data_IF_733796131626
#
_entry.id   IF_733796131626
#
_cell.length_a   1.000
_cell.length_b   1.000
_cell.length_c   1.000
_cell.angle_alpha   90.00
_cell.angle_beta   90.00
_cell.angle_gamma   90.00
#
_symmetry.space_group_name_H-M   'P 1'
#
loop_
_entity.id
_entity.type
_entity.pdbx_description
1 polymer ?
#
# COMPACT_ATOMS: atom_id res chain seq x y z
N UNK A 1 45.60 -48.22 -23.38
CA UNK A 1 43.87 -48.24 -23.61
C UNK A 1 43.65 -49.36 -22.60
N UNK A 2 42.76 -49.33 -21.38
CA UNK A 2 41.70 -48.66 -21.29
C UNK A 2 41.56 -48.02 -20.15
N UNK A 3 41.01 -46.51 -20.12
CA UNK A 3 40.17 -45.69 -19.03
C UNK A 3 39.76 -46.64 -18.09
N UNK A 4 40.48 -45.86 -16.81
CA UNK A 4 39.27 -45.91 -15.45
C UNK A 4 38.29 -44.45 -15.64
N UNK A 5 36.90 -45.11 -15.27
CA UNK A 5 36.07 -44.27 -15.01
C UNK A 5 35.46 -43.64 -13.68
N UNK A 6 36.26 -42.47 -13.44
CA UNK A 6 35.80 -42.03 -12.17
C UNK A 6 34.31 -41.18 -12.58
N UNK A 7 33.33 -41.90 -11.66
CA UNK A 7 31.98 -41.47 -11.60
C UNK A 7 32.41 -40.22 -10.59
N UNK A 8 31.71 -39.17 -10.78
CA UNK A 8 31.96 -38.14 -9.77
C UNK A 8 30.73 -37.60 -9.78
N UNK A 9 30.12 -38.23 -8.69
CA UNK A 9 28.28 -37.94 -8.33
C UNK A 9 28.76 -36.54 -7.99
N UNK A 10 28.29 -35.55 -9.14
CA UNK A 10 27.34 -34.26 -8.47
C UNK A 10 26.44 -34.29 -7.61
N UNK A 11 26.67 -34.20 -6.17
CA UNK A 11 25.66 -33.57 -5.07
C UNK A 11 24.88 -32.79 -5.94
N UNK A 12 23.75 -32.63 -6.95
CA UNK A 12 22.34 -31.99 -6.62
C UNK A 12 21.83 -31.82 -5.81
N UNK A 13 22.02 -30.78 -4.84
CA UNK A 13 21.53 -30.19 -3.75
C UNK A 13 20.61 -29.35 -4.01
N UNK A 14 18.86 -31.00 -4.32
CA UNK A 14 17.85 -30.23 -4.49
C UNK A 14 17.62 -29.40 -3.49
N UNK A 15 17.84 -28.31 -3.25
CA UNK A 15 17.22 -27.48 -2.30
C UNK A 15 15.30 -27.78 -2.29
N UNK A 16 14.87 -28.56 -2.11
CA UNK A 16 13.70 -27.91 -2.00
C UNK A 16 12.94 -27.01 -0.77
N UNK A 17 12.77 -25.88 -1.60
CA UNK A 17 12.27 -24.98 -0.95
C UNK A 17 11.18 -25.36 -0.46
N UNK A 18 11.06 -25.05 1.12
CA UNK A 18 9.73 -25.33 2.15
C UNK A 18 8.84 -24.27 1.16
N UNK A 19 7.72 -24.29 1.57
CA UNK A 19 6.91 -23.01 1.63
C UNK A 19 7.20 -22.33 2.54
N UNK A 20 7.88 -20.95 3.24
CA UNK A 20 8.23 -20.27 4.21
C UNK A 20 7.19 -19.23 4.58
N UNK A 21 6.31 -19.60 5.62
CA UNK A 21 5.59 -18.52 6.19
C UNK A 21 6.13 -18.14 7.80
N UNK A 22 5.93 -16.63 7.82
CA UNK A 22 6.56 -15.87 8.76
C UNK A 22 5.16 -15.95 9.76
N UNK A 23 5.61 -15.76 11.18
CA UNK A 23 4.42 -15.61 12.33
C UNK A 23 4.53 -14.31 12.37
N UNK A 24 3.46 -13.41 12.31
CA UNK A 24 3.14 -11.81 12.70
C UNK A 24 3.76 -12.04 14.31
N UNK A 25 4.48 -10.93 14.44
CA UNK A 25 4.97 -10.42 16.16
C UNK A 25 3.23 -10.21 16.86
N UNK A 26 3.85 -10.72 17.83
CA UNK A 26 2.31 -10.44 18.80
C UNK A 26 2.61 -8.73 20.06
N UNK A 27 2.24 -8.06 19.88
CA UNK A 27 2.38 -6.84 19.49
C UNK A 27 1.24 -6.38 21.24
N UNK A 28 1.52 -5.67 21.93
CA UNK A 28 0.75 -5.39 23.20
C UNK A 28 0.25 -4.40 22.78
N UNK A 29 -1.26 -3.54 23.20
CA UNK A 29 -2.13 -2.52 22.41
C UNK A 29 -3.17 -2.97 21.83
N UNK A 30 -3.53 -1.80 21.24
CA UNK A 30 -4.85 -1.66 19.73
C UNK A 30 -4.85 -0.53 19.06
N UNK A 31 -5.54 -0.49 17.77
CA UNK A 31 -5.21 0.67 17.04
C UNK A 31 -5.95 2.00 17.79
N UNK A 32 -7.05 1.94 18.88
CA UNK A 32 -7.57 2.76 19.52
C UNK A 32 -6.68 3.47 21.09
N UNK A 33 -6.15 2.48 21.73
CA UNK A 33 -5.07 3.31 22.63
C UNK A 33 -3.63 3.48 22.51
N UNK A 34 -3.33 2.62 20.72
CA UNK A 34 -1.73 2.24 20.93
C UNK A 34 -1.35 1.15 21.13
N UNK A 35 0.05 1.33 19.89
CA UNK A 35 0.87 0.01 20.21
C UNK A 35 2.20 0.43 21.06
N UNK A 36 2.54 -0.66 22.20
CA UNK A 36 3.29 -0.35 23.06
C UNK A 36 4.71 -0.39 22.54
N UNK A 37 4.85 -1.04 21.31
CA UNK A 37 6.54 -1.45 20.87
C UNK A 37 6.33 -1.40 19.07
N UNK A 38 7.42 -0.78 18.53
CA UNK A 38 8.03 -1.47 17.37
C UNK A 38 8.67 -2.76 17.44
N UNK A 39 8.33 -3.87 16.94
CA UNK A 39 9.11 -5.34 17.30
C UNK A 39 9.88 -5.65 15.98
N UNK A 40 10.68 -6.54 16.49
CA UNK A 40 11.40 -7.18 15.44
C UNK A 40 10.38 -8.11 14.37
N UNK A 41 10.96 -8.03 13.42
CA UNK A 41 9.96 -8.88 12.14
C UNK A 41 11.16 -9.45 11.24
N UNK A 42 10.55 -11.10 11.05
CA UNK A 42 11.43 -11.94 10.60
C UNK A 42 11.92 -11.58 9.37
N UNK A 43 13.23 -11.63 8.76
CA UNK A 43 13.58 -10.90 7.08
C UNK A 43 13.31 -9.41 7.06
N UNK A 44 13.14 -9.15 8.15
CA UNK A 44 13.17 -7.10 8.01
C UNK A 44 14.45 -6.18 8.60
N UNK A 45 14.81 -5.89 8.72
CA UNK A 45 15.61 -4.77 9.28
C UNK A 45 14.93 -3.69 9.60
N UNK A 46 14.54 -3.00 10.78
CA UNK A 46 14.01 -2.17 11.33
C UNK A 46 14.38 -0.80 11.45
N UNK A 47 14.36 0.08 11.25
CA UNK A 47 14.96 1.90 11.02
C UNK A 47 13.74 2.56 11.75
N UNK A 48 14.50 2.42 13.07
CA UNK A 48 13.35 3.42 13.99
C UNK A 48 13.55 4.69 13.75
N UNK A 49 14.62 5.03 13.15
CA UNK A 49 14.40 6.74 12.78
C UNK A 49 14.74 7.03 11.40
N UNK A 50 14.24 6.39 10.36
CA UNK A 50 14.47 6.37 9.00
C UNK A 50 14.02 7.98 8.72
N UNK A 51 15.00 8.53 8.25
CA UNK A 51 14.99 10.37 7.72
C UNK A 51 14.19 10.09 6.78
N UNK A 52 13.53 11.38 6.96
CA UNK A 52 12.55 11.80 5.60
C UNK A 52 13.47 12.84 5.00
N UNK A 53 13.66 13.61 5.91
CA UNK A 53 14.54 15.12 5.45
C UNK A 53 15.49 15.83 6.34
N UNK A 54 16.98 15.41 5.96
CA UNK A 54 17.91 15.73 6.98
C UNK A 54 18.30 17.02 7.41
N UNK A 55 17.50 18.28 6.19
CA UNK A 55 17.86 19.35 7.30
C UNK A 55 16.89 20.20 7.51
N UNK A 56 15.39 19.15 7.58
CA UNK A 56 14.37 19.56 8.80
C UNK A 56 14.02 18.12 9.90
N UNK A 57 14.65 17.58 9.75
CA UNK A 57 15.38 16.47 11.01
C UNK A 57 13.47 15.33 11.18
N UNK A 58 13.47 15.10 10.31
CA UNK A 58 12.00 14.12 10.08
C UNK A 58 12.48 12.76 10.13
N UNK A 59 12.19 11.99 11.13
CA UNK A 59 12.08 11.04 11.09
C UNK A 59 11.13 10.08 11.11
N UNK A 60 10.80 8.46 10.99
CA UNK A 60 9.69 7.60 10.82
C UNK A 60 10.69 6.21 11.09
N UNK A 61 9.43 5.31 11.71
CA UNK A 61 10.23 3.98 11.65
C UNK A 61 9.26 3.57 10.35
N UNK A 62 10.57 2.74 10.09
CA UNK A 62 10.54 1.97 8.52
C UNK A 62 10.86 0.44 8.97
N UNK A 63 10.65 -0.66 8.11
CA UNK A 63 10.50 -1.92 7.89
C UNK A 63 11.83 -1.85 6.34
N UNK A 64 12.27 -2.15 6.28
CA UNK A 64 12.96 -3.21 4.76
C UNK A 64 13.66 -4.21 4.94
N UNK A 65 13.35 -4.98 3.73
CA UNK A 65 13.87 -6.53 3.46
C UNK A 65 15.35 -6.36 4.28
N UNK A 66 15.80 -7.43 5.02
CA UNK A 66 16.92 -7.77 5.70
C UNK A 66 18.18 -7.91 4.10
N UNK A 67 18.98 -8.03 4.45
CA UNK A 67 20.36 -8.44 3.88
C UNK A 67 20.71 -8.21 1.94
N UNK A 68 19.86 -7.37 1.64
CA UNK A 68 19.41 -6.74 0.16
C UNK A 68 21.17 -6.58 -0.18
N UNK A 69 21.15 -7.04 -1.80
CA UNK A 69 22.14 -6.57 -2.41
C UNK A 69 21.33 -5.49 -3.47
N UNK A 70 21.45 -4.57 -3.28
CA UNK A 70 20.87 -3.10 -3.96
C UNK A 70 21.53 -3.01 -4.68
N UNK A 71 22.73 -3.61 -5.61
CA UNK A 71 22.41 -3.68 -6.90
C UNK A 71 21.82 -4.69 -8.09
N UNK A 72 21.23 -5.78 -7.16
CA UNK A 72 20.48 -6.66 -7.78
C UNK A 72 18.91 -6.13 -7.61
N UNK A 73 18.49 -5.51 -6.80
CA UNK A 73 17.39 -5.30 -6.88
C UNK A 73 16.90 -4.83 -7.83
N UNK A 74 15.59 -5.40 -8.73
CA UNK A 74 14.97 -4.76 -9.88
C UNK A 74 13.90 -4.58 -9.31
N UNK A 75 13.13 -4.76 -8.30
CA UNK A 75 11.47 -4.17 -7.81
C UNK A 75 11.84 -4.16 -6.32
N UNK A 76 11.00 -3.16 -6.19
CA UNK A 76 10.55 -2.52 -4.61
C UNK A 76 9.39 -2.30 -4.48
N UNK A 77 9.15 -2.70 -3.55
CA UNK A 77 7.32 -2.72 -2.87
C UNK A 77 7.25 -2.12 -1.63
N UNK A 78 6.53 -0.39 -1.63
CA UNK A 78 6.31 -0.20 -0.15
C UNK A 78 5.02 -0.11 -0.06
N UNK A 79 4.52 -1.12 1.25
CA UNK A 79 3.39 -1.70 1.90
C UNK A 79 3.13 -0.53 2.70
N UNK A 80 1.75 -0.43 2.69
CA UNK A 80 1.38 0.75 3.20
C UNK A 80 0.60 0.38 4.47
N UNK A 81 0.38 0.89 5.78
CA UNK A 81 -0.44 -0.55 6.84
C UNK A 81 -1.69 0.02 6.44
N UNK A 82 -3.07 -1.12 7.43
CA UNK A 82 -3.92 -0.74 7.25
C UNK A 82 -4.22 0.25 8.37
N UNK A 83 -6.19 0.24 8.87
CA UNK A 83 -6.51 1.02 9.59
C UNK A 83 -5.75 0.99 10.74
N UNK A 84 -5.35 -0.26 11.68
CA UNK A 84 -4.37 -0.54 12.74
C UNK A 84 -3.17 -0.08 12.83
N UNK A 85 -2.80 0.39 12.25
CA UNK A 85 -1.37 1.13 11.89
C UNK A 85 0.08 -0.39 12.62
N UNK A 86 -0.83 -1.02 11.71
CA UNK A 86 0.53 -2.48 12.25
C UNK A 86 0.80 -2.72 10.76
N UNK A 87 1.83 -1.57 10.79
CA UNK A 87 3.34 -1.91 9.62
C UNK A 87 4.29 -2.95 9.72
N UNK A 88 4.14 -3.50 10.85
CA UNK A 88 5.03 -5.53 10.66
C UNK A 88 3.93 -6.23 10.55
N UNK A 89 2.69 -6.40 10.21
CA UNK A 89 1.58 -7.17 9.87
C UNK A 89 1.44 -7.08 8.25
N UNK A 90 1.23 -6.02 7.89
CA UNK A 90 1.78 -5.49 6.49
C UNK A 90 2.79 -5.78 5.86
N UNK A 91 3.77 -5.40 6.54
CA UNK A 91 5.51 -6.06 5.97
C UNK A 91 5.14 -7.83 6.10
N UNK A 92 4.88 -8.30 7.25
CA UNK A 92 5.03 -10.19 7.36
C UNK A 92 3.92 -10.82 6.35
N UNK A 93 2.38 -9.88 6.09
CA UNK A 93 1.93 -10.96 4.68
C UNK A 93 2.56 -10.30 3.67
N UNK A 94 3.07 -9.15 3.02
CA UNK A 94 3.56 -8.69 1.30
C UNK A 94 5.04 -10.19 2.01
N UNK A 95 5.65 -10.17 2.75
CA UNK A 95 6.90 -11.06 3.05
C UNK A 95 6.21 -12.62 2.74
N UNK A 96 5.23 -13.37 3.23
CA UNK A 96 4.36 -14.39 3.31
C UNK A 96 4.09 -14.62 1.89
N UNK A 97 3.65 -13.21 1.21
CA UNK A 97 3.00 -13.62 -0.05
C UNK A 97 4.26 -14.06 -1.04
N UNK A 98 5.17 -12.98 -1.03
CA UNK A 98 6.43 -13.22 -1.78
C UNK A 98 6.99 -14.78 -1.60
N UNK A 99 6.67 -15.30 -0.37
CA UNK A 99 7.55 -16.54 -0.41
C UNK A 99 6.65 -17.44 -1.21
N UNK A 100 5.18 -17.24 -1.51
CA UNK A 100 4.57 -18.23 -1.51
C UNK A 100 5.05 -17.71 -3.12
N UNK A 101 4.65 -17.00 -3.87
CA UNK A 101 4.91 -16.37 -5.45
C UNK A 101 6.26 -17.19 -6.07
N UNK A 102 7.32 -16.84 -4.67
CA UNK A 102 8.75 -17.33 -5.32
C UNK A 102 8.70 -19.27 -5.39
N UNK A 103 8.01 -20.12 -4.69
CA UNK A 103 8.11 -21.14 -4.35
C UNK A 103 7.07 -21.73 -5.54
N UNK A 104 6.30 -21.11 -6.04
CA UNK A 104 5.14 -21.65 -7.28
C UNK A 104 5.99 -20.64 -8.45
N UNK A 105 6.38 -20.02 -8.39
CA UNK A 105 7.41 -19.56 -9.72
C UNK A 105 8.63 -18.87 -9.15
N UNK A 106 9.81 -19.80 -10.15
CA UNK A 106 11.31 -19.70 -9.76
C UNK A 106 11.92 -18.51 -10.46
N UNK A 107 10.91 -18.21 -11.35
CA UNK A 107 11.20 -16.71 -11.98
C UNK A 107 11.19 -15.31 -11.26
N UNK A 108 10.08 -15.18 -10.21
CA UNK A 108 10.41 -14.35 -9.12
C UNK A 108 10.96 -14.45 -8.43
N UNK A 109 12.76 -13.77 -8.40
CA UNK A 109 13.51 -13.81 -7.48
C UNK A 109 13.44 -12.83 -6.08
N UNK A 110 13.29 -13.52 -5.31
CA UNK A 110 12.69 -13.38 -3.88
C UNK A 110 13.98 -12.24 -3.61
N UNK A 111 15.74 -12.63 -3.73
CA UNK A 111 16.80 -11.93 -3.29
C UNK A 111 16.63 -10.38 -4.11
N UNK A 112 15.88 -10.24 -5.36
CA UNK A 112 15.88 -9.04 -6.33
C UNK A 112 14.65 -8.05 -6.34
N UNK A 113 13.58 -8.73 -5.24
CA UNK A 113 12.92 -7.56 -4.55
C UNK A 113 12.81 -7.04 -3.14
N UNK A 114 12.59 -5.88 -3.11
CA UNK A 114 12.91 -5.18 -1.83
C UNK A 114 11.65 -4.64 -1.52
N UNK A 115 10.85 -4.90 0.06
CA UNK A 115 10.14 -4.85 0.61
C UNK A 115 10.20 -3.93 1.53
N UNK A 116 9.54 -2.90 1.59
CA UNK A 116 9.96 -1.63 2.80
C UNK A 116 8.33 -1.33 3.49
N UNK A 117 8.54 -1.03 4.57
CA UNK A 117 6.65 -0.91 5.23
C UNK A 117 6.78 0.42 6.18
N UNK A 118 6.61 1.32 5.61
CA UNK A 118 6.87 2.66 6.58
C UNK A 118 5.38 2.70 7.78
N UNK A 119 5.94 3.11 8.96
CA UNK A 119 5.05 2.98 10.29
C UNK A 119 3.99 4.50 10.52
N UNK A 120 3.04 4.86 9.81
CA UNK A 120 2.61 6.01 10.30
C UNK A 120 1.97 5.93 11.16
N UNK A 121 2.84 5.91 12.54
CA UNK A 121 2.13 6.06 13.87
C UNK A 121 1.45 7.60 14.62
N UNK A 122 0.67 7.32 15.32
CA UNK A 122 -0.41 8.41 15.70
C UNK A 122 0.06 9.05 17.16
N UNK A 123 -0.70 9.73 17.84
CA UNK A 123 -0.63 9.91 19.47
C UNK A 123 -0.67 9.27 19.98
N UNK A 124 -1.74 8.26 20.33
CA UNK A 124 -1.94 7.02 20.44
C UNK A 124 -0.56 6.24 20.99
N UNK A 125 0.25 5.82 19.64
CA UNK A 125 1.24 5.12 19.45
C UNK A 125 2.42 5.68 20.28
N UNK A 126 2.30 6.95 20.14
CA UNK A 126 3.89 7.47 20.76
C UNK A 126 3.22 7.35 22.40
N UNK A 127 1.95 7.46 22.63
CA UNK A 127 1.54 7.47 24.04
C UNK A 127 2.37 6.06 25.32
N UNK A 128 1.79 4.97 23.97
CA UNK A 128 1.74 3.74 24.21
C UNK A 128 3.07 3.16 24.21
N UNK A 129 3.90 3.65 23.32
CA UNK A 129 5.69 3.88 23.26
C UNK A 129 6.19 2.82 22.62
N UNK A 130 5.10 2.56 21.08
CA UNK A 130 5.80 2.51 19.95
C UNK A 130 6.46 3.50 19.06
N UNK A 131 5.82 4.58 19.41
CA UNK A 131 7.15 6.08 18.78
C UNK A 131 7.70 6.36 20.08
N UNK A 132 8.76 7.37 19.18
CA UNK A 132 9.36 8.14 20.18
C UNK A 132 8.94 9.68 19.83
N UNK A 133 9.34 11.08 20.79
CA UNK A 133 9.03 12.46 20.67
C UNK A 133 10.05 12.75 18.82
N UNK A 134 10.93 12.63 18.93
CA UNK A 134 11.81 12.65 17.83
C UNK A 134 11.03 12.57 16.10
N UNK A 135 9.77 11.58 16.47
CA UNK A 135 9.64 11.06 15.37
C UNK A 135 8.35 11.72 14.34
N UNK A 136 8.14 11.81 12.89
CA UNK A 136 6.77 12.35 12.31
C UNK A 136 5.36 11.04 13.07
N UNK A 137 4.25 11.79 13.50
CA UNK A 137 3.27 11.56 14.34
C UNK A 137 2.02 12.26 13.59
N UNK A 138 1.08 11.12 13.36
CA UNK A 138 0.08 12.14 12.61
C UNK A 138 -1.64 11.81 14.09
N UNK A 139 -2.46 12.34 13.39
CA UNK A 139 -3.31 12.63 14.46
C UNK A 139 -4.68 11.26 13.65
N UNK A 140 -4.65 10.46 14.61
CA UNK A 140 -5.73 9.42 14.26
C UNK A 140 -5.32 8.79 12.79
N UNK A 141 -6.93 9.45 12.10
CA UNK A 141 -6.87 8.51 10.94
C UNK A 141 -5.96 9.57 9.70
N UNK A 142 -6.00 10.86 9.86
CA UNK A 142 -5.20 11.79 9.28
C UNK A 142 -4.00 11.80 7.94
N UNK A 143 -3.25 10.28 8.39
CA UNK A 143 -1.91 9.72 7.77
C UNK A 143 -2.61 9.60 6.23
N UNK A 144 -4.14 8.84 6.53
CA UNK A 144 -4.66 8.22 5.21
C UNK A 144 -4.88 9.02 4.44
N UNK A 145 -5.01 10.06 4.44
CA UNK A 145 -5.50 11.54 3.83
C UNK A 145 -4.22 12.79 3.54
N UNK A 146 -2.95 12.18 3.44
CA UNK A 146 -2.11 13.56 3.28
C UNK A 146 -2.12 14.67 4.20
N UNK A 147 -2.50 14.28 5.00
CA UNK A 147 -2.46 15.44 6.43
C UNK A 147 -1.11 15.63 6.96
N UNK A 148 -0.53 16.82 7.21
CA UNK A 148 0.79 17.35 8.19
C UNK A 148 0.57 16.51 9.14
N UNK A 149 1.80 16.47 9.54
CA UNK A 149 2.31 15.72 11.25
C UNK A 149 1.87 16.70 12.46
N UNK A 150 1.70 16.19 13.27
CA UNK A 150 1.17 16.56 14.86
C UNK A 150 1.96 17.01 15.51
N UNK A 151 3.48 16.63 15.61
CA UNK A 151 4.19 16.62 16.29
C UNK A 151 5.08 18.49 16.09
N UNK A 152 5.27 18.76 17.54
CA UNK A 152 6.03 20.45 17.03
C UNK A 152 7.31 19.99 16.72
N UNK A 153 7.58 19.20 16.65
CA UNK A 153 9.47 19.56 15.83
C UNK A 153 9.74 17.99 15.37
N UNK A 154 9.95 17.99 13.87
CA UNK A 154 9.80 18.66 12.78
C UNK A 154 7.98 19.05 12.95
N UNK A 155 7.70 20.00 12.55
CA UNK A 155 6.11 20.36 11.87
C UNK A 155 5.94 20.10 10.41
N UNK A 156 5.21 20.01 10.18
CA UNK A 156 4.30 20.16 8.57
C UNK A 156 4.94 19.47 7.66
N UNK A 157 5.40 17.95 8.12
CA UNK A 157 5.75 17.16 7.16
C UNK A 157 4.08 16.12 6.71
N UNK A 158 4.12 16.14 5.63
CA UNK A 158 2.37 15.22 5.01
C UNK A 158 3.17 13.84 4.74
N UNK A 159 1.96 13.01 5.37
CA UNK A 159 2.44 11.82 4.83
C UNK A 159 2.80 11.21 3.51
N UNK A 160 2.44 12.07 2.23
CA UNK A 160 2.85 12.28 1.04
C UNK A 160 4.48 13.17 0.76
N UNK A 161 4.64 14.04 1.61
CA UNK A 161 5.80 14.18 1.70
C UNK A 161 6.86 12.78 1.98
N UNK A 162 6.30 12.21 3.17
CA UNK A 162 6.91 10.93 3.23
C UNK A 162 7.19 9.95 2.25
N UNK A 163 6.10 9.52 1.55
CA UNK A 163 5.94 8.64 0.27
C UNK A 163 7.02 8.81 -1.03
N UNK A 164 6.86 10.53 -0.98
CA UNK A 164 7.98 11.10 -2.06
C UNK A 164 9.09 11.10 -1.80
N UNK A 165 9.90 10.78 -0.22
CA UNK A 165 11.37 10.50 -0.13
C UNK A 165 11.39 9.39 -0.35
N UNK A 166 10.57 8.36 -0.10
CA UNK A 166 10.63 6.24 0.52
C UNK A 166 11.21 6.61 -1.42
N UNK A 167 10.23 6.98 -1.94
CA UNK A 167 9.94 6.86 -4.03
C UNK A 167 11.27 7.07 -4.20
N UNK A 168 11.65 8.28 -4.36
CA UNK A 168 12.90 8.90 -4.23
C UNK A 168 14.37 7.65 -3.97
N UNK A 169 14.37 7.45 -2.94
CA UNK A 169 15.31 6.50 -2.03
C UNK A 169 15.41 5.68 -2.79
N UNK A 170 14.12 4.92 -3.53
CA UNK A 170 14.40 3.62 -4.18
C UNK A 170 14.68 4.20 -5.74
N UNK A 171 14.40 5.48 -6.12
CA UNK A 171 15.08 6.05 -7.46
C UNK A 171 16.17 6.43 -7.90
N UNK A 172 16.44 6.67 -6.62
CA UNK A 172 18.46 6.77 -6.85
C UNK A 172 18.81 5.55 -7.62
N UNK A 173 19.41 5.82 -8.79
CA UNK A 173 20.09 4.76 -9.52
C UNK A 173 21.84 4.59 -8.84
N UNK A 174 21.71 5.41 -8.26
CA UNK A 174 23.68 5.51 -7.78
C UNK A 174 23.19 4.19 -6.77
N UNK A 175 22.16 4.20 -5.95
CA UNK A 175 21.51 3.12 -5.05
C UNK A 175 21.51 1.72 -5.63
N UNK A 176 20.38 2.04 -6.51
CA UNK A 176 19.51 1.05 -7.24
C UNK A 176 20.04 0.87 -8.67
N UNK A 177 21.32 0.92 -9.35
CA UNK A 177 21.04 0.60 -10.36
C UNK A 177 19.89 -0.10 -11.43
N UNK A 178 19.57 -1.07 -11.00
CA UNK A 178 19.09 -2.32 -11.82
C UNK A 178 17.57 -1.99 -11.75
N UNK A 179 17.10 -1.22 -11.36
CA UNK A 179 15.94 -0.90 -10.57
C UNK A 179 14.96 -0.51 -11.40
N UNK A 180 13.83 -1.39 -11.89
CA UNK A 180 12.64 -1.31 -13.14
C UNK A 180 11.58 -0.79 -12.55
N UNK A 181 10.86 -1.54 -11.15
CA UNK A 181 9.70 -0.97 -10.65
C UNK A 181 9.65 -0.55 -8.97
N UNK A 182 8.84 0.53 -9.24
CA UNK A 182 8.94 0.31 -6.95
C UNK A 182 6.92 0.52 -7.50
N UNK A 183 6.54 -0.32 -6.78
CA UNK A 183 4.84 -0.44 -6.42
C UNK A 183 4.78 -0.02 -5.29
N UNK A 184 3.59 0.66 -5.13
CA UNK A 184 3.34 1.53 -3.58
C UNK A 184 1.89 0.30 -3.90
N UNK A 185 1.94 -0.22 -2.33
CA UNK A 185 0.58 -1.33 -2.09
C UNK A 185 0.00 -1.01 -0.74
N UNK A 186 -1.23 -0.90 -1.00
CA UNK A 186 -2.10 -0.70 0.52
C UNK A 186 -3.34 -1.77 0.02
N UNK A 187 -3.39 -1.95 1.45
CA UNK A 187 -5.09 -2.66 1.62
C UNK A 187 -5.59 -2.11 2.22
N UNK A 188 -7.23 -1.99 2.58
CA UNK A 188 -7.80 -1.07 3.22
C UNK A 188 -7.10 0.16 3.53
N UNK A 189 -7.43 0.84 4.68
CA UNK A 189 -6.55 2.04 4.54
C UNK A 189 -5.68 2.31 4.37
N UNK A 190 -4.51 1.51 3.72
CA UNK A 190 -3.42 1.75 2.63
C UNK A 190 -4.13 1.76 1.66
N UNK A 191 -5.09 0.62 1.35
CA UNK A 191 -5.31 1.38 0.02
C UNK A 191 -6.16 2.68 -0.37
N UNK A 192 -6.67 2.97 0.65
CA UNK A 192 -7.24 4.49 0.53
C UNK A 192 -6.25 5.64 0.41
N UNK A 193 -5.02 4.76 0.84
CA UNK A 193 -3.64 5.92 1.22
C UNK A 193 -3.44 6.27 -0.12
N UNK A 194 -3.14 4.77 -0.69
CA UNK A 194 -2.36 5.11 -2.30
C UNK A 194 -3.70 5.60 -3.08
N UNK A 195 -5.00 5.58 -3.19
CA UNK A 195 -5.81 6.13 -4.26
C UNK A 195 -5.47 7.58 -4.17
N UNK A 196 -5.20 8.08 -3.08
CA UNK A 196 -5.70 9.24 -2.38
C UNK A 196 -3.71 10.42 -2.96
N UNK A 197 -3.07 9.26 -2.84
CA UNK A 197 -1.52 9.85 -3.29
C UNK A 197 -1.49 9.97 -4.97
N UNK A 198 -2.33 8.78 -5.73
CA UNK A 198 -2.16 8.46 -6.82
C UNK A 198 -2.56 10.39 -7.26
N UNK A 199 -3.73 10.35 -6.91
CA UNK A 199 -4.64 11.68 -7.12
C UNK A 199 -3.67 13.13 -7.15
N UNK A 200 -2.96 13.29 -5.66
CA UNK A 200 -2.61 14.45 -5.55
C UNK A 200 -0.80 14.69 -5.75
N UNK A 201 -0.08 13.43 -5.87
CA UNK A 201 1.27 13.78 -6.51
C UNK A 201 1.62 14.28 -7.48
N UNK A 202 2.52 14.85 -7.42
CA UNK A 202 3.22 15.41 -8.83
C UNK A 202 3.85 14.55 -9.49
N UNK A 203 3.60 14.76 -10.58
CA UNK A 203 4.20 14.08 -12.07
C UNK A 203 5.73 14.43 -11.79
N UNK A 204 6.64 13.60 -11.70
CA UNK A 204 8.22 13.23 -12.31
C UNK A 204 8.29 12.56 -13.30
N UNK A 205 9.39 12.41 -13.76
CA UNK A 205 10.48 11.71 -15.04
C UNK A 205 10.47 10.30 -14.52
N UNK A 206 10.30 9.67 -13.06
CA UNK A 206 9.78 8.23 -12.35
C UNK A 206 8.72 7.25 -12.45
N UNK A 207 8.09 8.44 -12.73
CA UNK A 207 6.13 8.12 -13.01
C UNK A 207 5.84 6.78 -13.48
N UNK A 208 6.84 6.55 -14.96
CA UNK A 208 7.12 5.53 -15.91
C UNK A 208 7.31 3.94 -15.05
N UNK A 209 8.07 4.16 -13.89
CA UNK A 209 8.54 3.18 -13.35
C UNK A 209 7.42 2.63 -11.76
N UNK A 210 6.76 3.77 -11.44
CA UNK A 210 5.69 3.82 -10.48
C UNK A 210 4.65 3.37 -10.53
N UNK A 211 4.22 2.20 -10.17
CA UNK A 211 2.87 1.75 -10.16
C UNK A 211 2.32 1.65 -8.41
N UNK A 212 1.24 1.27 -8.52
CA UNK A 212 0.28 1.55 -7.50
C UNK A 212 -0.99 0.48 -6.82
N UNK A 213 -0.72 -0.66 -6.12
CA UNK A 213 -1.70 -1.39 -5.98
C UNK A 213 -2.68 -1.06 -4.59
N UNK A 214 -4.06 -0.79 -5.40
CA UNK A 214 -4.99 -0.28 -4.64
C UNK A 214 -6.50 -1.51 -3.78
N UNK A 215 -6.42 -2.13 -3.14
CA UNK A 215 -7.14 -3.52 -2.71
C UNK A 215 -7.84 -2.98 -1.15
N UNK A 216 -9.22 -3.36 -1.49
CA UNK A 216 -10.15 -3.33 -1.04
C UNK A 216 -10.45 -2.16 0.10
N UNK A 217 -10.05 -0.96 -0.65
CA UNK A 217 -10.21 0.63 -0.04
C UNK A 217 -11.44 0.81 1.02
N UNK A 218 -11.62 1.25 1.87
CA UNK A 218 -12.78 1.32 2.77
C UNK A 218 -13.38 2.43 2.56
N UNK A 219 -13.09 3.52 1.43
CA UNK A 219 -13.68 4.47 0.31
C UNK A 219 -12.84 5.06 -0.46
N UNK A 220 -13.45 5.84 -1.57
CA UNK A 220 -12.58 6.08 -2.63
C UNK A 220 -12.67 7.46 -2.55
N UNK A 221 -11.36 8.17 -3.52
CA UNK A 221 -12.02 9.61 -4.04
C UNK A 221 -12.58 9.54 -4.99
N UNK A 222 -13.67 10.16 -5.23
CA UNK A 222 -14.01 10.26 -6.85
C UNK A 222 -13.52 11.00 -7.21
N UNK A 223 -13.43 10.98 -8.74
CA UNK A 223 -13.19 11.70 -9.68
C UNK A 223 -14.14 12.67 -9.90
N UNK A 224 -15.43 12.69 -9.70
CA UNK A 224 -16.53 13.04 -10.22
C UNK A 224 -17.15 13.62 -9.14
N UNK A 225 -18.62 14.64 -9.34
CA UNK A 225 -19.39 14.89 -7.90
C UNK A 225 -20.39 14.08 -7.34
N UNK A 226 -20.68 13.22 -9.02
CA UNK A 226 -22.19 12.38 -8.82
C UNK A 226 -22.03 10.96 -7.42
N UNK A 227 -22.85 10.81 -6.98
CA UNK A 227 -22.49 9.80 -6.09
C UNK A 227 -23.91 8.56 -6.29
N UNK A 228 -23.71 7.09 -6.37
CA UNK A 228 -24.68 6.04 -6.57
C UNK A 228 -25.36 6.59 -5.66
N UNK A 229 -25.47 6.83 -4.53
CA UNK A 229 -26.57 7.06 -3.18
C UNK A 229 -26.21 8.59 -3.00
N UNK A 230 -26.69 9.38 -3.51
CA UNK A 230 -26.85 11.17 -3.35
C UNK A 230 -27.37 10.94 -1.73
N UNK A 231 -26.40 12.01 -1.01
CA UNK A 231 -27.36 12.38 0.05
C UNK A 231 -27.07 13.76 0.14
N UNK A 232 -28.03 14.61 0.30
CA UNK A 232 -28.05 16.11 0.29
C UNK A 232 -28.04 16.52 1.87
N UNK A 233 -28.53 15.85 2.47
CA UNK A 233 -27.92 16.08 3.74
C UNK A 233 -26.45 15.70 4.42
N UNK A 234 -25.33 14.84 3.62
CA UNK A 234 -24.16 15.20 3.39
C UNK A 234 -23.35 16.24 2.84
N UNK A 235 -23.07 17.34 3.82
CA UNK A 235 -22.07 17.81 3.84
C UNK A 235 -20.83 17.93 2.71
N UNK A 236 -20.13 18.55 2.24
CA UNK A 236 -18.81 18.36 1.96
C UNK A 236 -18.32 16.57 0.98
N UNK A 237 -19.87 15.99 0.03
CA UNK A 237 -19.27 14.45 -0.17
C UNK A 237 -18.57 14.60 -1.30
N UNK A 238 -17.99 15.98 -1.84
CA UNK A 238 -17.35 16.01 -2.86
C UNK A 238 -15.62 16.83 -2.49
N UNK A 239 -15.36 17.62 -0.99
CA UNK A 239 -14.30 17.30 -0.89
C UNK A 239 -13.24 16.40 -1.00
N UNK A 240 -12.39 16.90 -0.81
CA UNK A 240 -11.21 15.96 -0.47
C UNK A 240 -11.31 15.31 1.03
N UNK A 241 -11.23 14.22 1.28
CA UNK A 241 -11.03 12.95 0.80
C UNK A 241 -11.57 12.14 -0.46
N UNK A 242 -13.15 12.34 -0.25
CA UNK A 242 -13.67 11.93 -1.04
C UNK A 242 -14.20 12.59 -2.48
N UNK A 243 -13.72 13.40 -2.66
CA UNK A 243 -13.85 14.13 -4.20
C UNK A 243 -12.98 14.76 -4.08
N UNK A 244 -13.14 16.21 -5.03
CA UNK A 244 -12.01 16.71 -5.44
C UNK A 244 -12.41 18.29 -6.12
N UNK A 245 -13.11 18.77 -4.55
CA UNK A 245 -13.64 20.06 -4.86
C UNK A 245 -12.80 21.05 -3.97
N UNK A 246 -12.76 20.42 -2.82
CA UNK A 246 -12.25 21.56 -1.76
C UNK A 246 -11.68 20.49 -0.72
N UNK A 247 -10.83 21.73 -0.11
CA UNK A 247 -10.03 21.28 1.81
C UNK A 247 -9.02 19.84 0.99
N UNK A 248 -8.46 20.47 -0.07
CA UNK A 248 -6.81 19.55 -0.24
C UNK A 248 -5.45 19.45 0.87
N UNK A 249 -5.44 18.40 1.25
CA UNK A 249 -4.17 18.92 2.71
C UNK A 249 -2.72 19.86 1.70
N UNK A 250 -2.22 20.24 2.54
CA UNK A 250 -1.31 21.60 2.18
C UNK A 250 -0.28 21.15 1.44
N UNK A 251 -0.03 19.79 1.02
CA UNK A 251 1.04 19.10 -0.05
C UNK A 251 0.10 19.01 -1.43
N UNK A 252 -0.86 19.37 -1.41
CA UNK A 252 -1.36 19.44 -2.71
C UNK A 252 -2.09 20.50 -3.29
N UNK A 253 -2.52 21.38 -2.43
CA UNK A 253 -3.56 22.80 -2.28
C UNK A 253 -3.17 23.59 -3.18
N UNK A 254 -1.82 23.61 -3.76
CA UNK A 254 -0.97 24.87 -4.45
C UNK A 254 -1.30 24.20 -6.10
N UNK A 255 -0.95 22.52 -6.09
CA UNK A 255 -1.05 21.91 -7.49
C UNK A 255 -3.04 22.39 -7.86
N UNK A 256 -3.43 21.68 -6.54
CA UNK A 256 -5.00 21.11 -7.05
C UNK A 256 -5.60 22.72 -7.51
N UNK A 257 -5.61 23.88 -6.85
CA UNK A 257 -5.55 25.18 -7.67
C UNK A 257 -5.50 25.26 -9.03
N UNK A 258 -4.27 24.76 -9.59
CA UNK A 258 -4.06 24.99 -11.05
C UNK A 258 -4.31 24.39 -11.61
N UNK A 259 -4.15 22.90 -11.31
CA UNK A 259 -5.07 21.80 -12.26
C UNK A 259 -6.33 21.90 -12.35
N UNK A 260 -7.01 22.31 -11.23
CA UNK A 260 -8.45 22.11 -11.44
C UNK A 260 -9.17 20.16 -11.25
N UNK A 261 -10.04 19.76 -11.13
CA UNK A 261 -10.60 18.99 -11.27
C UNK A 261 -9.61 17.95 -12.28
N UNK A 262 -10.30 18.40 -13.35
CA UNK A 262 -9.73 18.00 -15.04
C UNK A 262 -8.18 17.61 -14.80
N UNK A 263 -7.46 18.27 -14.58
CA UNK A 263 -5.96 18.67 -14.72
C UNK A 263 -5.05 17.28 -13.47
N UNK A 264 -6.46 17.12 -13.01
CA UNK A 264 -5.76 15.98 -11.41
C UNK A 264 -6.17 14.79 -12.06
N UNK A 265 -7.57 14.50 -12.36
CA UNK A 265 -8.30 13.56 -13.72
C UNK A 265 -7.07 13.26 -14.36
N UNK A 266 -7.27 13.94 -15.61
CA UNK A 266 -6.09 13.59 -16.45
C UNK A 266 -4.43 12.90 -16.31
N UNK A 267 -3.95 13.56 -14.59
CA UNK A 267 -2.80 13.01 -14.02
C UNK A 267 -3.04 12.01 -13.94
N UNK A 268 -4.13 11.94 -13.10
CA UNK A 268 -4.56 10.84 -12.16
C UNK A 268 -4.46 9.24 -12.93
N UNK A 269 -5.53 9.51 -14.47
CA UNK A 269 -5.77 8.30 -15.31
C UNK A 269 -4.40 7.79 -16.01
N UNK A 270 -2.89 9.01 -16.27
CA UNK A 270 -1.58 8.45 -16.58
C UNK A 270 -0.68 7.90 -16.18
N UNK A 271 -0.85 7.50 -14.88
CA UNK A 271 -0.62 6.43 -13.68
C UNK A 271 -1.01 4.91 -13.90
N UNK A 272 0.01 4.25 -14.05
CA UNK A 272 0.05 2.89 -13.54
C UNK A 272 -0.76 2.18 -12.04
N UNK A 273 -1.97 2.17 -12.63
CA UNK A 273 -3.02 1.39 -11.60
C UNK A 273 -3.71 0.03 -11.71
N UNK A 274 -3.20 -0.87 -10.14
CA UNK A 274 -3.92 -1.69 -10.30
C UNK A 274 -4.80 -1.72 -9.21
N UNK A 275 -6.08 -2.20 -8.91
CA UNK A 275 -6.94 -2.26 -8.66
C UNK A 275 -7.47 -3.65 -8.20
N UNK A 276 -7.92 -3.94 -7.10
CA UNK A 276 -7.89 -5.17 -6.79
C UNK A 276 -9.14 -4.92 -5.17
N UNK A 277 -10.58 -6.03 -5.66
CA UNK A 277 -11.21 -6.62 -4.58
C UNK A 277 -11.74 -7.24 -4.22
N UNK A 278 -11.92 -8.05 -3.24
CA UNK A 278 -12.62 -9.06 -2.67
C UNK A 278 -13.80 -9.51 -3.22
N UNK A 279 -13.90 -10.66 -3.75
CA UNK A 279 -15.37 -10.97 -4.34
C UNK A 279 -16.35 -11.81 -2.62
N UNK A 280 -15.69 -12.13 -1.99
CA UNK A 280 -16.91 -13.36 -0.56
C UNK A 280 -16.87 -11.51 -0.24
N UNK A 281 -18.45 -11.35 0.04
CA UNK A 281 -18.88 -10.20 -0.26
C UNK A 281 -19.09 -10.06 1.49
N UNK A 282 -18.78 -9.46 2.26
CA UNK A 282 -18.40 -9.12 3.65
C UNK A 282 -20.47 -9.31 4.32
N UNK A 283 -20.97 -9.49 3.60
CA UNK A 283 -22.54 -9.83 4.14
C UNK A 283 -22.33 -11.61 4.19
N UNK A 284 -22.09 -12.22 4.03
CA UNK A 284 -21.64 -13.62 3.89
C UNK A 284 -20.62 -14.61 4.41
N UNK A 285 -19.93 -13.72 5.48
CA UNK A 285 -18.83 -14.83 6.32
C UNK A 285 -19.50 -15.57 7.37
N UNK A 286 -20.81 -16.04 6.97
CA UNK A 286 -21.11 -16.98 8.04
C UNK A 286 -20.52 -18.34 7.63
N UNK A 287 -19.71 -18.74 8.41
CA UNK A 287 -19.31 -20.00 8.58
C UNK A 287 -17.96 -20.72 7.50
N UNK A 288 -16.79 -20.00 7.78
CA UNK A 288 -15.65 -20.75 7.98
C UNK A 288 -15.04 -20.61 8.93
N UNK A 289 -14.61 -21.37 10.19
CA UNK A 289 -14.01 -21.21 11.06
C UNK A 289 -12.42 -21.50 10.96
N UNK A 290 -11.73 -21.27 11.07
CA UNK A 290 -10.22 -21.72 10.94
C UNK A 290 -9.57 -20.10 11.95
N UNK A 291 -9.25 -20.90 12.83
CA UNK A 291 -7.99 -19.54 13.87
C UNK A 291 -6.63 -18.92 13.03
N UNK A 292 -7.41 -17.61 12.65
CA UNK A 292 -6.54 -16.80 12.55
C UNK A 292 -7.48 -15.53 12.80
N UNK A 293 -7.20 -13.75 12.73
CA UNK A 293 -7.39 -13.12 13.29
C UNK A 293 -8.54 -12.59 12.31
N UNK A 294 -9.48 -13.32 11.72
CA UNK A 294 -10.86 -12.69 10.92
C UNK A 294 -11.41 -10.74 11.92
N UNK A 295 -10.90 -10.21 12.06
CA UNK A 295 -11.83 -8.71 12.11
C UNK A 295 -12.53 -9.00 11.68
N UNK A 296 -13.76 -9.14 11.98
CA UNK A 296 -15.49 -9.49 10.87
C UNK A 296 -15.38 -8.09 11.07
N UNK A 297 -15.20 -8.00 9.25
CA UNK A 297 -15.18 -6.66 8.36
C UNK A 297 -16.52 -6.80 8.02
N UNK A 298 -17.66 -6.72 9.07
CA UNK A 298 -19.06 -6.19 8.75
C UNK A 298 -18.99 -5.02 9.30
N UNK A 299 -18.02 -3.97 9.18
CA UNK A 299 -17.99 -2.74 9.21
C UNK A 299 -18.16 -1.90 8.15
N UNK A 300 -19.23 -0.62 8.44
CA UNK A 300 -19.05 0.32 7.07
C UNK A 300 -18.28 0.79 6.66
N UNK A 301 -16.66 0.31 6.88
CA UNK A 301 -15.34 1.15 6.50
C UNK A 301 -15.37 2.09 6.96
N UNK A 302 -15.12 3.39 6.06
CA UNK A 302 -15.58 4.54 6.66
C UNK A 302 -16.86 5.16 6.62
N UNK A 303 -17.43 5.17 8.14
CA UNK A 303 -18.49 5.40 8.74
C UNK A 303 -19.41 6.52 8.46
N UNK A 304 -18.62 7.41 8.01
CA UNK A 304 -19.30 8.86 7.89
C UNK A 304 -19.90 8.94 6.35
N UNK A 305 -20.74 9.64 6.18
CA UNK A 305 -21.97 9.66 5.32
C UNK A 305 -21.38 10.03 4.08
N UNK A 306 -19.79 10.48 3.71
CA UNK A 306 -19.40 10.77 2.51
C UNK A 306 -19.20 9.97 1.66
N UNK A 307 -18.88 8.73 2.35
CA UNK A 307 -18.20 7.26 2.27
C UNK A 307 -19.36 6.32 2.13
N UNK A 308 -20.79 6.59 2.86
CA UNK A 308 -21.47 5.87 2.53
C UNK A 308 -22.70 6.09 1.66
N UNK A 309 -22.36 7.28 0.77
CA UNK A 309 -22.73 7.73 -0.71
C UNK A 309 -22.19 6.85 -1.70
N UNK A 310 -21.03 6.22 -1.37
CA UNK A 310 -20.32 5.80 -2.31
C UNK A 310 -20.86 3.83 -2.48
N UNK A 311 -21.96 3.38 -1.47
CA UNK A 311 -21.98 1.98 -1.42
C UNK A 311 -21.71 1.32 0.09
N UNK A 312 -22.35 0.29 0.28
CA UNK A 312 -22.54 -0.18 2.03
C UNK A 312 -21.34 -1.22 2.03
N UNK A 313 -20.54 -1.73 1.40
CA UNK A 313 -19.51 -2.71 1.33
C UNK A 313 -18.33 -2.29 0.64
N UNK A 314 -17.21 -2.92 1.11
CA UNK A 314 -15.42 -2.37 0.57
C UNK A 314 -16.42 -2.72 -1.48
N UNK A 315 -16.83 -3.99 -1.10
CA UNK A 315 -16.77 -4.27 -2.54
C UNK A 315 -17.70 -3.70 -3.60
N UNK A 316 -19.01 -3.14 -2.68
CA UNK A 316 -19.73 -2.63 -3.24
C UNK A 316 -19.40 -0.85 -3.90
N UNK A 317 -18.71 -0.27 -3.18
CA UNK A 317 -17.89 0.91 -3.16
C UNK A 317 -16.73 0.60 -4.22
N UNK A 318 -16.33 -0.29 -4.46
CA UNK A 318 -15.08 -0.67 -6.16
C UNK A 318 -16.26 -0.70 -7.44
N UNK A 319 -17.28 -1.53 -7.06
CA UNK A 319 -17.87 -2.33 -8.36
C UNK A 319 -18.73 -0.69 -8.78
N UNK A 320 -19.23 0.30 -8.06
CA UNK A 320 -19.28 1.90 -8.46
C UNK A 320 -18.44 3.01 -8.71
N UNK A 321 -17.21 2.43 -7.93
CA UNK A 321 -16.24 3.47 -8.47
C UNK A 321 -15.67 2.88 -10.07
N UNK A 322 -15.47 1.54 -10.54
CA UNK A 322 -15.27 1.17 -11.82
C UNK A 322 -16.67 1.84 -12.58
N UNK A 323 -17.92 1.80 -12.30
CA UNK A 323 -19.25 2.23 -13.28
C UNK A 323 -18.59 3.82 -13.15
N UNK A 324 -17.86 4.58 -12.45
CA UNK A 324 -18.43 5.66 -12.47
C UNK A 324 -17.08 5.96 -13.29
N UNK A 325 -15.69 5.27 -13.71
CA UNK A 325 -14.96 5.15 -14.51
C UNK A 325 -15.59 4.62 -16.34
N UNK A 326 -16.37 3.78 -16.27
CA UNK A 326 -16.91 3.51 -17.39
C UNK A 326 -17.77 4.54 -17.77
N UNK A 327 -18.44 5.24 -17.43
CA UNK A 327 -19.08 6.55 -17.36
C UNK A 327 -18.37 7.26 -17.65
N UNK A 328 -17.36 7.72 -17.61
CA UNK A 328 -16.24 8.70 -17.90
C UNK A 328 -15.51 7.90 -19.07
N UNK A 329 -16.13 7.45 -19.93
CA UNK A 329 -14.92 7.21 -20.81
C UNK A 329 -14.67 5.81 -20.71
N UNK A 330 -14.78 5.18 -20.09
CA UNK A 330 -14.21 3.80 -20.08
C UNK A 330 -12.91 3.65 -18.90
N UNK A 331 -12.91 2.11 -18.24
CA UNK A 331 -11.20 2.45 -17.24
C UNK A 331 -10.02 2.36 -18.33
N UNK A 332 -8.81 3.62 -17.63
CA UNK A 332 -8.26 4.00 -18.51
C UNK A 332 -7.19 2.84 -18.65
N UNK A 333 -6.47 3.09 -19.99
CA UNK A 333 -5.66 2.43 -20.15
C UNK A 333 -4.40 1.54 -19.37
N UNK A 334 -3.84 2.63 -18.57
CA UNK A 334 -2.79 2.39 -17.61
C UNK A 334 -3.88 1.42 -16.33
N UNK A 335 -4.96 1.78 -16.10
CA UNK A 335 -5.21 1.26 -14.81
C UNK A 335 -6.02 -0.35 -15.52
N UNK A 336 -5.96 -1.33 -14.05
CA UNK A 336 -6.75 -2.77 -14.16
C UNK A 336 -7.56 -2.95 -13.36
N UNK A 337 -8.34 -4.01 -13.33
CA UNK A 337 -9.60 -3.79 -12.53
C UNK A 337 -9.49 -5.41 -12.48
N UNK A 338 -9.82 -5.87 -11.19
CA UNK A 338 -9.55 -7.12 -10.81
C UNK A 338 -10.41 -7.30 -9.34
N UNK A 339 -11.23 -8.53 -9.52
CA UNK A 339 -12.09 -9.08 -8.88
C UNK A 339 -11.50 -10.77 -8.61
N UNK A 340 -11.47 -10.82 -7.18
CA UNK A 340 -10.65 -11.72 -6.35
C UNK A 340 -11.36 -13.03 -5.63
N UNK A 341 -11.17 -14.00 -6.37
CA UNK A 341 -12.30 -15.08 -5.88
C UNK A 341 -12.21 -15.50 -4.43
N UNK A 342 -12.88 -15.91 -3.49
CA UNK A 342 -12.74 -16.46 -2.43
C UNK A 342 -12.00 -15.45 -1.47
N UNK A 343 -11.76 -14.82 -1.65
CA UNK A 343 -11.00 -13.75 -0.37
C UNK A 343 -12.24 -12.73 -0.33
N UNK A 344 -12.22 -12.01 1.18
CA UNK A 344 -12.76 -10.94 1.66
C UNK A 344 -11.67 -9.64 2.20
N UNK A 345 -11.80 -9.13 3.20
CA UNK A 345 -11.03 -7.93 3.73
C UNK A 345 -10.05 -8.62 4.42
N UNK A 346 -9.49 -9.68 4.01
CA UNK A 346 -8.08 -9.92 4.31
C UNK A 346 -6.35 -9.81 3.71
N UNK A 347 -5.69 -8.88 3.62
CA UNK A 347 -4.66 -8.47 4.05
C UNK A 347 -3.49 -9.26 3.09
N UNK A 348 -3.29 -10.59 3.84
CA UNK A 348 -2.54 -11.48 3.44
C UNK A 348 -2.92 -12.29 2.05
N UNK A 349 -4.52 -12.36 2.01
CA UNK A 349 -5.05 -13.22 0.86
C UNK A 349 -5.18 -12.82 -0.15
N UNK A 350 -5.57 -11.18 0.16
CA UNK A 350 -4.85 -10.21 -1.43
C UNK A 350 -3.91 -10.41 -1.86
N UNK A 351 -2.97 -10.36 -0.51
CA UNK A 351 -1.73 -10.02 -1.19
C UNK A 351 -1.09 -11.64 -2.35
N UNK A 352 -1.36 -12.30 -1.26
CA UNK A 352 -0.59 -13.47 -1.66
C UNK A 352 -2.04 -14.87 -2.88
N UNK A 353 -2.89 -13.70 -2.93
CA UNK A 353 -3.67 -14.06 -4.35
C UNK A 353 -3.11 -14.19 -5.86
N UNK A 354 -3.36 -14.90 -7.12
CA UNK A 354 -2.88 -15.06 -8.23
C UNK A 354 -2.73 -13.76 -8.79
N UNK A 355 -3.66 -12.47 -8.94
CA UNK A 355 -3.76 -11.69 -8.90
C UNK A 355 -3.15 -10.71 -7.96
N UNK A 356 -2.66 -10.81 -7.02
CA UNK A 356 -1.76 -10.02 -5.49
C UNK A 356 -0.29 -9.99 -6.05
N UNK A 357 -0.13 -11.62 -6.30
CA UNK A 357 1.11 -11.68 -7.22
C UNK A 357 1.62 -11.39 -8.57
N UNK A 358 0.69 -11.33 -9.35
CA UNK A 358 0.90 -10.67 -10.75
C UNK A 358 1.70 -9.23 -10.40
N UNK A 359 0.43 -8.21 -9.89
CA UNK A 359 0.80 -7.10 -9.63
C UNK A 359 1.67 -6.95 -9.27
N UNK A 360 2.00 -7.15 -7.69
CA UNK A 360 3.08 -6.63 -6.77
C UNK A 360 4.09 -7.36 -7.31
N UNK A 361 4.50 -8.81 -8.01
CA UNK A 361 5.98 -9.38 -8.04
C UNK A 361 6.42 -8.79 -9.55
N UNK A 362 5.31 -9.22 -10.46
CA UNK A 362 5.98 -9.50 -11.90
C UNK A 362 5.74 -8.60 -13.03
N UNK A 363 4.03 -7.44 -12.48
CA UNK A 363 3.74 -6.85 -13.76
C UNK A 363 4.52 -5.31 -13.83
N UNK A 364 5.46 -4.89 -15.09
CA UNK A 364 6.02 -4.43 -15.61
C UNK A 364 5.29 -2.94 -16.12
N UNK A 365 3.97 -2.87 -16.26
CA UNK A 365 2.86 -1.91 -16.75
C UNK A 365 2.41 -2.08 -17.99
N UNK A 366 1.42 -1.40 -18.53
CA UNK A 366 1.26 -1.41 -19.72
C UNK A 366 2.18 -0.25 -20.74
N UNK A 367 2.39 -0.61 -21.94
CA UNK A 367 3.27 0.50 -22.70
C UNK A 367 2.15 2.19 -22.71
N UNK A 368 3.35 2.53 -22.76
CA UNK A 368 3.10 4.39 -22.71
C UNK A 368 2.04 4.73 -21.55
N UNK A 369 1.89 4.52 -20.39
CA UNK A 369 1.87 4.63 -18.76
C UNK A 369 2.87 5.34 -18.36
N UNK A 370 2.40 6.41 -17.88
CA UNK A 370 3.18 7.85 -17.21
C UNK A 370 3.79 7.38 -16.24
#
# INVERSE_FOLDING_TARGET
>A
MLCSYLFTFASLVCTALAQQHNAEPIVNGTADDGWQSFPDVIDAKAYPDWVVDEDAGGYLPVYQTAGLNKTEVTRAIIVLNGKDRTCWSDWTAMNNALYNATYDDPTIERDHISIMAPCFFTEADLKAGAATDDQLIWDNTTWISGHSNVADNPSNFSTYDVLDTLVAYYMNTTVYPNLQVVVIAGHSAGGQMTQRYVALRPSNEDDSRLHFWIANPGSLCWLTSDRPFPDDDCDGVDDFKYGLKANFPAYATADARVLEREGIIERYNGRTISYAWGLVSDVICLRVIFYHSLQEDHGDGDPRCQAKTQGNSHLERGQYFVSMLEDMGGVPNCTTVDWVPGISHDAEGMMASNVGIDKLFRFMGNEGCA
#
